data_IF_906451712150
#
_entry.id   IF_906451712150
#
_cell.length_a   1.000
_cell.length_b   1.000
_cell.length_c   1.000
_cell.angle_alpha   90.00
_cell.angle_beta   90.00
_cell.angle_gamma   90.00
#
_symmetry.space_group_name_H-M   'P 1'
#
loop_
_entity.id
_entity.type
_entity.pdbx_description
1 polymer ?
#
# COMPACT_ATOMS: atom_id res chain seq x y z
N UNK A 1 37.64 -34.42 -21.62
CA UNK A 1 37.14 -33.11 -20.37
C UNK A 1 36.39 -32.37 -20.84
N UNK A 2 35.42 -32.36 -21.91
CA UNK A 2 34.67 -31.35 -22.68
C UNK A 2 33.27 -31.71 -22.20
N UNK A 3 32.70 -32.85 -21.70
CA UNK A 3 31.86 -33.42 -21.65
C UNK A 3 31.31 -32.58 -19.85
N UNK A 4 32.06 -32.79 -19.10
CA UNK A 4 32.18 -32.35 -17.51
C UNK A 4 32.01 -30.83 -17.36
N UNK A 5 32.30 -29.91 -18.29
CA UNK A 5 32.47 -28.91 -18.32
C UNK A 5 30.87 -28.34 -18.73
N UNK A 6 30.29 -28.84 -19.83
CA UNK A 6 28.94 -28.51 -20.18
C UNK A 6 27.59 -29.10 -18.79
N UNK A 7 28.24 -29.77 -18.22
CA UNK A 7 27.41 -30.73 -17.37
C UNK A 7 27.41 -29.41 -16.08
N UNK A 8 28.11 -28.73 -15.23
CA UNK A 8 28.33 -27.77 -14.09
C UNK A 8 27.82 -26.32 -15.45
N UNK A 9 27.73 -26.03 -16.33
CA UNK A 9 26.96 -25.02 -17.07
C UNK A 9 25.41 -25.31 -16.23
N UNK A 10 24.54 -26.26 -16.88
CA UNK A 10 23.89 -26.36 -17.15
C UNK A 10 23.07 -26.89 -15.94
N UNK A 11 23.69 -27.13 -14.98
CA UNK A 11 23.75 -26.95 -13.56
C UNK A 11 23.74 -25.68 -12.51
N UNK A 12 24.19 -25.02 -13.19
CA UNK A 12 24.34 -23.59 -12.77
C UNK A 12 23.48 -22.84 -13.23
N UNK A 13 22.70 -22.92 -14.40
CA UNK A 13 21.80 -21.94 -14.92
C UNK A 13 20.83 -22.54 -14.79
N UNK A 14 20.63 -23.82 -14.05
CA UNK A 14 19.16 -24.02 -13.22
C UNK A 14 18.64 -23.94 -12.08
N UNK A 15 19.81 -24.09 -11.01
CA UNK A 15 20.21 -23.60 -10.11
C UNK A 15 19.53 -22.09 -9.86
N UNK A 16 20.32 -21.12 -11.24
CA UNK A 16 20.10 -19.62 -10.91
C UNK A 16 18.75 -19.52 -11.18
N UNK A 17 17.91 -20.03 -11.60
CA UNK A 17 16.48 -20.19 -12.14
C UNK A 17 15.47 -20.62 -10.77
N UNK A 18 16.12 -21.58 -10.34
CA UNK A 18 15.54 -22.14 -8.69
C UNK A 18 15.76 -20.44 -8.05
N UNK A 19 16.95 -20.11 -8.13
CA UNK A 19 17.07 -18.81 -7.32
C UNK A 19 16.57 -17.70 -7.17
N UNK A 20 16.43 -17.35 -7.99
CA UNK A 20 15.45 -16.31 -8.23
C UNK A 20 13.98 -16.57 -7.91
N UNK A 21 12.85 -17.32 -8.27
CA UNK A 21 11.94 -17.53 -7.70
C UNK A 21 11.80 -17.43 -5.88
N UNK A 22 13.15 -18.37 -5.31
CA UNK A 22 13.19 -18.18 -4.20
C UNK A 22 13.00 -16.59 -3.73
N UNK A 23 13.97 -16.01 -4.18
CA UNK A 23 14.79 -14.79 -4.33
C UNK A 23 13.42 -13.69 -4.36
N UNK A 24 12.38 -13.58 -5.20
CA UNK A 24 11.74 -12.85 -5.44
C UNK A 24 10.24 -13.21 -4.60
N UNK A 25 10.32 -14.63 -3.83
CA UNK A 25 9.33 -14.68 -2.87
C UNK A 25 9.96 -14.46 -1.25
N UNK A 26 10.97 -14.61 -0.94
CA UNK A 26 11.87 -13.80 0.40
C UNK A 26 11.71 -11.96 -0.06
N UNK A 27 12.24 -11.79 -1.59
CA UNK A 27 11.68 -10.19 -1.41
C UNK A 27 9.98 -9.99 -1.08
N UNK A 28 9.82 -10.77 -1.18
CA UNK A 28 7.87 -9.96 -1.26
C UNK A 28 7.70 -10.25 -0.05
N UNK A 29 8.33 -11.24 0.96
CA UNK A 29 7.90 -11.61 2.33
C UNK A 29 8.53 -10.14 3.29
N UNK A 30 9.93 -10.00 2.83
CA UNK A 30 10.81 -9.12 4.00
C UNK A 30 9.84 -8.03 3.15
N UNK A 31 9.78 -7.39 1.98
CA UNK A 31 8.56 -6.48 1.86
C UNK A 31 7.82 -6.03 2.57
N UNK A 32 6.74 -7.24 2.69
CA UNK A 32 5.56 -7.33 3.45
C UNK A 32 5.86 -6.93 4.94
N UNK A 33 6.50 -7.73 5.44
CA UNK A 33 7.06 -7.58 6.80
C UNK A 33 7.13 -6.15 7.10
N UNK A 34 8.39 -5.45 6.29
CA UNK A 34 8.76 -3.70 6.05
C UNK A 34 7.56 -3.04 6.29
N UNK A 35 6.84 -3.09 5.57
CA UNK A 35 5.16 -2.21 5.43
C UNK A 35 4.49 -2.26 6.91
N UNK A 36 4.10 -3.44 7.28
CA UNK A 36 3.55 -3.72 8.38
C UNK A 36 4.50 -3.67 9.27
N UNK A 37 5.73 -3.17 9.39
CA UNK A 37 6.44 -2.76 10.76
C UNK A 37 6.56 -1.42 10.40
N UNK A 38 7.09 -0.96 9.22
CA UNK A 38 6.81 0.43 9.24
C UNK A 38 5.71 1.78 9.49
N UNK A 39 4.65 1.38 8.24
CA UNK A 39 3.68 1.86 7.57
C UNK A 39 2.26 1.38 8.77
N UNK A 40 2.25 0.57 8.45
CA UNK A 40 0.98 -0.29 9.10
C UNK A 40 0.55 0.46 10.89
N UNK A 41 2.11 0.26 11.84
CA UNK A 41 1.59 1.21 12.91
C UNK A 41 1.77 2.34 13.14
N UNK A 42 2.17 3.71 12.62
CA UNK A 42 1.73 4.46 11.86
C UNK A 42 0.10 4.92 11.89
N UNK A 43 0.05 4.12 10.73
CA UNK A 43 -1.79 4.42 10.29
C UNK A 43 -2.28 3.78 11.43
N UNK A 44 -2.81 2.96 12.34
CA UNK A 44 -3.16 2.09 13.51
C UNK A 44 -2.97 3.27 14.42
N UNK A 45 -1.43 4.12 14.79
CA UNK A 45 -2.01 5.12 15.48
C UNK A 45 -2.58 6.07 15.73
N UNK A 46 -2.41 7.02 14.20
CA UNK A 46 -3.25 8.18 13.30
C UNK A 46 -4.65 7.85 13.41
N UNK A 47 -5.08 6.50 13.06
CA UNK A 47 -6.54 6.26 13.03
C UNK A 47 -7.47 6.38 13.89
N UNK A 48 -7.22 6.20 15.38
CA UNK A 48 -8.13 6.75 16.71
C UNK A 48 -8.00 8.07 16.91
N UNK A 49 -7.14 8.69 16.29
CA UNK A 49 -7.16 10.12 16.70
C UNK A 49 -7.70 11.03 15.72
N UNK A 50 -8.02 11.02 14.38
CA UNK A 50 -7.89 11.21 13.68
C UNK A 50 -9.25 10.31 12.88
N UNK A 51 -10.38 10.93 12.35
CA UNK A 51 -11.70 10.51 11.53
C UNK A 51 -12.12 11.29 10.39
N UNK A 52 -11.09 11.45 9.80
CA UNK A 52 -11.08 12.67 8.74
C UNK A 52 -11.93 12.45 7.69
N UNK A 53 -12.40 10.72 7.39
CA UNK A 53 -13.59 10.00 7.28
C UNK A 53 -14.84 10.21 7.69
N UNK A 54 -15.04 10.44 8.81
CA UNK A 54 -16.43 10.82 9.14
C UNK A 54 -16.59 9.31 9.85
N UNK A 55 -16.24 8.32 9.91
CA UNK A 55 -16.92 6.80 10.13
C UNK A 55 -17.24 6.42 11.38
N UNK A 56 -17.06 7.60 12.32
CA UNK A 56 -17.62 7.04 13.65
C UNK A 56 -18.85 7.63 14.04
N UNK A 57 -20.20 7.04 13.42
CA UNK A 57 -21.32 7.04 14.00
C UNK A 57 -21.57 8.11 15.53
N UNK A 58 -21.84 9.55 15.46
CA UNK A 58 -22.63 10.11 16.91
C UNK A 58 -23.45 9.49 17.22
N UNK A 59 -23.35 9.48 18.30
CA UNK A 59 -24.83 8.56 19.08
C UNK A 59 -25.99 9.19 18.90
N UNK A 60 -26.48 10.06 18.22
CA UNK A 60 -27.66 10.51 18.40
C UNK A 60 -27.69 11.61 17.12
N UNK A 61 -26.97 11.47 15.54
CA UNK A 61 -27.22 12.29 14.55
C UNK A 61 -28.78 12.74 14.01
N UNK A 62 -28.50 14.03 14.35
CA UNK A 62 -30.55 14.58 13.39
C UNK A 62 -29.94 14.33 11.74
N UNK A 63 -28.96 14.24 11.17
CA UNK A 63 -28.50 14.02 10.18
C UNK A 63 -27.39 13.18 9.68
N UNK A 64 -27.02 12.74 8.73
CA UNK A 64 -25.96 11.72 8.23
C UNK A 64 -25.13 12.23 7.03
N UNK A 65 -25.77 13.86 6.63
CA UNK A 65 -25.29 14.67 5.48
C UNK A 65 -24.27 15.52 6.37
N UNK A 66 -23.08 15.49 5.32
CA UNK A 66 -22.09 16.09 5.77
C UNK A 66 -22.52 17.34 5.56
N UNK A 67 -22.47 18.66 6.44
CA UNK A 67 -22.81 20.14 5.78
C UNK A 67 -21.07 20.44 4.98
N UNK A 68 -21.44 20.76 3.88
CA UNK A 68 -20.56 21.37 2.85
C UNK A 68 -19.98 22.76 3.26
N UNK A 69 -18.36 22.76 3.66
CA UNK A 69 -18.13 24.62 3.53
C UNK A 69 -18.46 25.26 2.23
N UNK A 70 -19.78 26.21 2.46
CA UNK A 70 -20.16 26.68 1.15
C UNK A 70 -18.56 27.68 0.62
N UNK A 71 -18.51 27.38 -0.61
CA UNK A 71 -17.60 28.24 -1.23
C UNK A 71 -18.06 29.78 -1.67
N UNK A 72 -16.74 30.07 -1.75
CA UNK A 72 -17.41 32.30 -1.45
C UNK A 72 -18.28 32.27 -3.03
N UNK A 73 -18.91 33.15 -2.75
CA UNK A 73 -20.23 33.67 -3.49
C UNK A 73 -19.53 34.16 -5.13
N UNK A 74 -18.35 34.15 -4.95
CA UNK A 74 -17.49 34.41 -6.40
C UNK A 74 -17.76 33.64 -7.55
N UNK A 75 -17.93 34.20 -8.86
CA UNK A 75 -17.70 33.01 -9.62
C UNK A 75 -16.43 32.09 -10.18
N UNK A 76 -15.40 33.16 -9.29
CA UNK A 76 -14.16 32.22 -9.65
C UNK A 76 -14.51 30.37 -8.30
N UNK A 77 -15.25 30.82 -7.47
CA UNK A 77 -15.60 29.89 -6.36
C UNK A 77 -16.38 28.81 -7.08
N UNK A 78 -17.46 29.46 -8.08
CA UNK A 78 -18.59 28.57 -8.62
C UNK A 78 -17.97 27.86 -9.99
N UNK A 79 -16.45 27.97 -10.21
CA UNK A 79 -15.60 27.06 -11.23
C UNK A 79 -15.28 26.24 -10.83
N UNK A 80 -15.18 25.99 -9.17
CA UNK A 80 -14.34 24.46 -8.52
C UNK A 80 -15.63 23.70 -8.17
N UNK A 81 -16.67 24.19 -9.01
CA UNK A 81 -17.82 23.14 -8.82
C UNK A 81 -18.49 22.41 -9.93
N UNK A 82 -17.93 22.59 -11.07
CA UNK A 82 -18.35 22.12 -11.94
C UNK A 82 -17.52 20.42 -12.51
#
# INVERSE_FOLDING_TARGET
MARALTMGRLWWENFKRTMRIIGDFQARIILTIMYAVLVLPMGLLLRPFLDPLHLRRPPQPASYWLDREPLDDTLEGARLQS
#
